data_IF_891125734116
#
_entry.id   IF_891125734116
#
_cell.length_a   1.000
_cell.length_b   1.000
_cell.length_c   1.000
_cell.angle_alpha   90.00
_cell.angle_beta   90.00
_cell.angle_gamma   90.00
#
_symmetry.space_group_name_H-M   'P 1'
#
loop_
_entity.id
_entity.type
_entity.pdbx_description
1 polymer ?
#
# COMPACT_ATOMS: atom_id res chain seq x y z
N UNK A 1 30.45 -0.11 1.75
CA UNK A 1 29.13 0.52 0.77
C UNK A 1 27.86 -0.54 1.38
N UNK A 2 26.91 0.71 1.75
CA UNK A 2 25.63 0.43 2.05
C UNK A 2 24.90 0.09 0.84
N UNK A 3 24.93 -1.32 0.21
CA UNK A 3 24.06 -1.92 -0.97
C UNK A 3 22.59 -0.98 -1.18
N UNK A 4 21.82 -1.02 -2.13
CA UNK A 4 20.39 -0.41 -1.74
C UNK A 4 19.80 -1.74 -1.49
N UNK A 5 18.87 -0.79 -0.26
CA UNK A 5 18.07 -1.96 0.44
C UNK A 5 17.34 -2.50 -0.64
N UNK A 6 16.99 -3.47 -0.31
CA UNK A 6 16.12 -4.74 -1.72
C UNK A 6 14.62 -3.83 -1.37
N UNK A 7 14.05 -4.51 -2.54
CA UNK A 7 12.75 -3.29 -3.14
C UNK A 7 11.48 -3.98 -2.28
N UNK A 8 11.76 -4.56 -1.73
CA UNK A 8 10.56 -5.34 -0.54
C UNK A 8 10.32 -3.78 0.38
N UNK A 9 11.92 -4.01 1.20
CA UNK A 9 12.11 -2.83 2.43
C UNK A 9 11.55 -1.49 1.89
N UNK A 10 12.03 -0.64 0.24
CA UNK A 10 11.39 0.12 0.12
C UNK A 10 10.09 -0.09 -0.27
N UNK A 11 9.50 -0.73 -0.70
CA UNK A 11 7.97 -0.72 -0.65
C UNK A 11 7.39 -0.55 0.75
N UNK A 12 7.84 -1.25 1.37
CA UNK A 12 7.34 -1.49 3.09
C UNK A 12 7.54 -0.07 3.48
N UNK A 13 8.35 0.70 3.31
CA UNK A 13 9.30 2.43 3.97
C UNK A 13 7.87 3.22 3.04
N UNK A 14 7.36 3.09 1.66
CA UNK A 14 7.06 4.19 1.08
C UNK A 14 5.26 3.60 1.42
N UNK A 15 4.34 2.49 1.71
CA UNK A 15 3.25 1.51 2.27
C UNK A 15 3.19 2.83 4.02
N UNK A 16 4.13 2.13 4.55
CA UNK A 16 4.25 2.66 5.96
C UNK A 16 3.90 4.42 6.09
N UNK A 17 4.80 5.08 5.17
CA UNK A 17 4.28 6.63 5.48
C UNK A 17 3.20 7.44 4.59
N UNK A 18 2.69 6.12 3.86
CA UNK A 18 1.46 6.66 2.91
C UNK A 18 -0.13 6.06 3.79
N UNK A 19 0.21 5.72 4.85
CA UNK A 19 -1.28 5.19 5.96
C UNK A 19 -1.07 6.11 7.01
N UNK A 20 -1.95 6.32 7.51
CA UNK A 20 -1.83 7.17 9.27
C UNK A 20 -1.25 6.16 9.92
N UNK A 21 -1.09 6.56 11.45
CA UNK A 21 -0.61 5.37 12.37
C UNK A 21 -1.60 4.39 13.03
N UNK A 22 -2.94 4.79 12.85
CA UNK A 22 -3.81 3.89 13.06
C UNK A 22 -4.89 3.09 12.22
N UNK A 23 -4.10 3.15 11.07
CA UNK A 23 -3.96 1.66 9.89
C UNK A 23 -2.99 0.84 10.44
N UNK A 24 -3.34 -0.21 9.70
CA UNK A 24 -2.52 -1.04 10.04
C UNK A 24 -2.03 -2.03 8.29
N UNK A 25 -0.53 -2.47 8.13
CA UNK A 25 0.12 -2.97 6.87
C UNK A 25 0.75 -4.01 6.51
N UNK A 26 -0.15 -5.40 6.95
CA UNK A 26 0.97 -6.58 7.14
C UNK A 26 1.38 -7.28 5.53
N UNK A 27 2.44 -7.95 6.38
CA UNK A 27 3.27 -8.39 4.82
C UNK A 27 2.02 -10.17 5.13
N UNK A 28 1.24 -10.28 3.92
CA UNK A 28 0.90 -11.70 3.84
C UNK A 28 1.93 -12.75 3.70
N UNK A 29 2.87 -12.57 2.92
CA UNK A 29 4.02 -13.63 2.32
C UNK A 29 4.58 -13.07 1.11
N UNK A 30 5.48 -13.57 0.45
CA UNK A 30 6.20 -13.03 -1.00
C UNK A 30 6.32 -11.58 -0.92
N UNK A 31 5.82 -11.18 -2.36
CA UNK A 31 5.54 -9.53 -2.06
C UNK A 31 4.33 -9.07 -2.27
N UNK A 32 3.10 -9.62 -1.50
CA UNK A 32 1.89 -9.38 -0.89
C UNK A 32 1.56 -8.39 0.20
N UNK A 33 0.99 -7.70 0.58
CA UNK A 33 0.81 -6.63 1.56
C UNK A 33 -0.61 -6.32 1.86
N UNK A 34 -1.34 -6.59 2.65
CA UNK A 34 -2.91 -5.78 3.03
C UNK A 34 -2.55 -3.99 3.75
N UNK A 35 -3.35 -3.52 3.51
CA UNK A 35 -3.61 -2.21 4.10
C UNK A 35 -5.37 -1.91 4.89
N UNK A 36 -5.45 -2.07 6.59
CA UNK A 36 -6.37 -2.65 7.04
C UNK A 36 -6.73 -0.74 7.29
N UNK A 37 -6.99 0.07 6.58
CA UNK A 37 -7.63 1.75 6.71
C UNK A 37 -8.93 1.79 7.55
N UNK A 38 -8.27 2.95 8.45
CA UNK A 38 -9.87 2.87 9.44
C UNK A 38 -10.56 3.72 8.60
N UNK A 39 -11.77 4.06 9.42
CA UNK A 39 -12.60 5.41 8.95
C UNK A 39 -13.00 6.09 7.46
N UNK A 40 -13.01 4.52 7.03
CA UNK A 40 -13.24 4.16 5.80
C UNK A 40 -15.40 4.41 5.29
N UNK A 41 -15.41 5.77 5.37
CA UNK A 41 -16.83 6.02 5.30
C UNK A 41 -17.78 5.47 3.75
N UNK A 42 -16.65 5.01 2.53
CA UNK A 42 -17.53 5.13 1.36
C UNK A 42 -16.29 4.43 0.52
N UNK A 43 -17.19 3.85 -0.70
CA UNK A 43 -15.78 3.81 -2.02
C UNK A 43 -15.02 4.79 -2.21
N UNK A 44 -15.36 6.16 -2.15
CA UNK A 44 -14.42 7.40 -2.56
C UNK A 44 -13.53 7.56 -1.44
N UNK A 45 -13.51 7.63 -0.31
CA UNK A 45 -12.98 7.82 0.79
C UNK A 45 -11.87 6.45 0.84
N UNK A 46 -12.31 5.04 0.10
CA UNK A 46 -11.38 3.86 -0.12
C UNK A 46 -10.48 4.28 -1.35
N UNK A 47 -10.89 4.88 -1.86
CA UNK A 47 -10.55 5.26 -3.30
C UNK A 47 -9.22 5.83 -2.94
N UNK A 48 -9.61 7.61 -2.71
CA UNK A 48 -8.73 8.63 -2.32
C UNK A 48 -7.33 8.02 -1.14
N UNK A 49 -7.71 7.00 -0.74
CA UNK A 49 -6.84 6.22 0.33
C UNK A 49 -5.47 5.61 -0.51
N UNK A 50 -6.51 5.00 -1.72
CA UNK A 50 -5.69 3.98 -2.15
C UNK A 50 -4.91 4.73 -3.27
N UNK A 51 -5.58 6.04 -4.09
CA UNK A 51 -4.37 6.74 -4.63
C UNK A 51 -3.21 7.65 -3.80
N UNK A 52 -2.99 7.78 -3.08
CA UNK A 52 -2.31 8.32 -1.41
C UNK A 52 -1.06 7.09 -1.85
N UNK A 53 -1.35 5.76 -1.52
CA UNK A 53 -0.64 4.52 -1.81
C UNK A 53 0.15 4.83 -2.97
N UNK A 54 -0.59 4.57 -4.15
CA UNK A 54 -0.45 4.46 -5.65
C UNK A 54 0.99 5.63 -6.25
N UNK A 55 0.02 7.06 -5.51
CA UNK A 55 1.11 8.18 -5.85
C UNK A 55 2.91 8.29 -5.07
N UNK A 56 2.83 7.40 -4.00
CA UNK A 56 3.78 7.34 -3.37
C UNK A 56 4.82 5.49 -3.97
N UNK A 57 4.11 5.01 -4.48
CA UNK A 57 4.56 3.96 -5.48
C UNK A 57 5.77 3.97 -6.50
N UNK A 58 5.65 5.14 -6.90
CA UNK A 58 7.31 5.38 -8.15
C UNK A 58 8.75 5.34 -7.05
N UNK A 59 8.65 4.27 -7.67
CA UNK A 59 10.42 3.36 -7.14
C UNK A 59 11.07 3.98 -8.50
N UNK A 60 10.80 5.24 -9.82
CA UNK A 60 11.70 5.12 -10.52
C UNK A 60 13.01 5.97 -10.00
N UNK A 61 13.76 6.20 -10.69
CA UNK A 61 15.40 6.37 -10.45
C UNK A 61 16.11 5.32 -9.73
N UNK A 62 15.53 3.95 -9.67
CA UNK A 62 16.07 2.76 -9.45
C UNK A 62 16.32 2.02 -10.60
N UNK A 63 17.71 1.09 -11.12
CA UNK A 63 17.38 0.51 -12.00
C UNK A 63 16.75 -0.92 -12.05
N UNK A 64 15.66 -0.94 -10.93
CA UNK A 64 14.29 -2.00 -11.18
C UNK A 64 13.34 -1.45 -11.04
N UNK A 65 12.16 -1.09 -12.09
CA UNK A 65 10.96 -0.78 -12.35
C UNK A 65 10.20 -1.93 -11.80
N UNK A 66 8.68 -1.75 -11.37
CA UNK A 66 7.90 -2.73 -10.54
C UNK A 66 6.27 -1.88 -10.60
N UNK A 67 5.72 -3.17 -11.06
CA UNK A 67 4.10 -1.92 -10.58
C UNK A 67 3.23 -2.78 -9.53
N UNK A 68 2.18 -1.71 -9.08
CA UNK A 68 1.50 -2.79 -8.05
C UNK A 68 0.22 -2.83 -8.52
N UNK A 69 -0.59 -3.76 -8.04
CA UNK A 69 -1.97 -4.17 -8.36
C UNK A 69 -2.86 -3.95 -6.65
N UNK A 70 -3.53 -3.00 -6.68
CA UNK A 70 -4.46 -2.71 -5.82
C UNK A 70 -5.68 -3.25 -5.59
N UNK A 71 -6.34 -4.48 -4.85
CA UNK A 71 -7.88 -4.70 -4.64
C UNK A 71 -8.46 -3.81 -3.48
N UNK A 72 -9.38 -3.36 -3.82
CA UNK A 72 -10.27 -2.77 -2.44
C UNK A 72 -11.38 -3.45 -2.17
N UNK A 73 -11.62 -3.35 -0.93
CA UNK A 73 -13.01 -3.96 -0.65
C UNK A 73 -13.28 -3.03 0.58
N UNK A 74 -14.59 -2.96 1.02
CA UNK A 74 -15.38 -2.51 2.20
C UNK A 74 -16.23 -2.77 2.56
N UNK A 75 -16.89 -2.54 3.56
CA UNK A 75 -17.57 -3.47 4.28
C UNK A 75 -18.77 -4.03 3.80
N UNK A 76 -19.57 -3.15 2.91
CA UNK A 76 -20.51 -3.64 1.98
C UNK A 76 -20.65 -4.36 1.47
N UNK A 77 -19.38 -4.63 0.85
CA UNK A 77 -19.43 -6.08 -0.15
C UNK A 77 -19.09 -7.53 0.76
N UNK A 78 -18.89 -7.45 1.54
CA UNK A 78 -19.20 -8.61 2.40
C UNK A 78 -20.66 -8.99 3.15
N UNK A 79 -21.56 -8.08 2.59
CA UNK A 79 -23.04 -8.48 2.85
C UNK A 79 -23.13 -9.34 1.59
N UNK A 80 -23.81 -10.66 2.34
CA UNK A 80 -24.82 -11.72 2.08
C UNK A 80 -26.27 -11.10 1.34
#
# INVERSE_FOLDING_TARGET
>A
MLGNPPILIKLVEKLTHSIRNENFAPRMGGDEFIAIISEIKNYESATTATQKILKHYNLSGNKIEGSIRIGITVPKDGKK
#
